data_IF_774029944703
#
_entry.id   IF_774029944703
#
_cell.length_a   1.000
_cell.length_b   1.000
_cell.length_c   1.000
_cell.angle_alpha   90.00
_cell.angle_beta   90.00
_cell.angle_gamma   90.00
#
_symmetry.space_group_name_H-M   'P 1'
#
loop_
_entity.id
_entity.type
_entity.pdbx_description
1 polymer ?
#
# COMPACT_ATOMS: atom_id res chain seq x y z
N UNK A 1 -28.40 -2.55 61.48
CA UNK A 1 -27.61 -0.71 61.19
C UNK A 1 -26.15 -0.96 60.66
N UNK A 2 -25.75 -1.38 59.53
CA UNK A 2 -24.46 -1.23 59.04
C UNK A 2 -23.79 -0.03 58.99
N UNK A 3 -22.95 0.58 59.81
CA UNK A 3 -21.85 1.74 59.82
C UNK A 3 -20.82 1.50 58.76
N UNK A 4 -20.46 1.82 57.42
CA UNK A 4 -19.74 2.00 56.38
C UNK A 4 -18.53 3.12 56.95
N UNK A 5 -17.32 2.57 57.35
CA UNK A 5 -16.49 3.37 58.06
C UNK A 5 -15.57 2.99 56.70
N UNK A 6 -15.67 4.38 55.87
CA UNK A 6 -14.80 4.54 54.16
C UNK A 6 -13.44 4.51 54.72
N UNK A 7 -12.60 3.52 54.52
CA UNK A 7 -11.37 3.85 54.79
C UNK A 7 -10.98 4.44 52.91
N UNK A 8 -9.88 5.56 53.46
CA UNK A 8 -9.33 6.84 53.01
C UNK A 8 -8.27 5.62 52.44
N UNK A 9 -7.99 5.01 51.48
CA UNK A 9 -6.88 4.23 50.77
C UNK A 9 -5.93 4.82 50.70
N UNK A 10 -5.22 4.30 51.49
CA UNK A 10 -3.58 5.42 51.56
C UNK A 10 -2.60 4.68 50.91
N UNK A 11 -3.20 3.59 49.91
CA UNK A 11 -2.17 2.64 49.24
C UNK A 11 -1.71 3.24 47.80
N UNK A 12 -1.43 4.64 47.38
CA UNK A 12 -1.45 5.03 46.17
C UNK A 12 -0.38 6.34 46.46
N UNK A 13 1.21 5.60 46.18
CA UNK A 13 2.15 6.41 46.13
C UNK A 13 2.08 7.44 44.77
N UNK A 14 1.76 8.69 45.68
CA UNK A 14 2.09 9.98 44.89
C UNK A 14 3.39 10.27 44.28
N UNK A 15 4.11 9.14 43.33
CA UNK A 15 5.35 9.70 42.84
C UNK A 15 5.24 11.00 42.13
N UNK A 16 5.49 12.12 42.96
CA UNK A 16 5.51 13.01 41.69
C UNK A 16 7.03 13.27 40.85
N UNK A 17 6.63 12.46 40.06
CA UNK A 17 7.57 11.92 39.01
C UNK A 17 7.69 13.80 38.10
N UNK A 18 8.55 14.47 38.72
CA UNK A 18 9.11 15.76 38.17
C UNK A 18 9.24 15.20 36.92
N UNK A 19 8.52 15.17 35.32
CA UNK A 19 8.74 14.68 34.58
C UNK A 19 9.31 15.97 33.70
N UNK A 20 10.65 15.79 33.65
CA UNK A 20 11.64 16.93 32.65
C UNK A 20 11.01 17.22 31.54
N UNK A 21 9.70 17.58 31.21
CA UNK A 21 9.13 17.39 29.96
C UNK A 21 9.67 18.16 29.22
N UNK A 22 10.84 17.84 28.71
CA UNK A 22 11.71 18.25 27.20
C UNK A 22 10.68 18.18 26.19
N UNK A 23 10.77 19.56 25.87
CA UNK A 23 9.83 19.72 24.74
C UNK A 23 10.14 19.19 23.34
N UNK A 24 9.30 17.91 23.07
CA UNK A 24 9.34 17.15 22.36
C UNK A 24 8.99 17.24 20.58
N UNK A 25 9.14 19.07 20.25
CA UNK A 25 9.26 19.12 19.16
C UNK A 25 10.50 20.25 19.01
N UNK A 26 11.11 20.77 19.78
CA UNK A 26 12.24 22.05 19.27
C UNK A 26 13.38 20.68 18.90
N UNK A 27 12.81 19.44 19.95
CA UNK A 27 13.99 18.65 20.01
C UNK A 27 13.42 17.73 18.81
N UNK A 28 12.76 17.72 17.99
CA UNK A 28 12.57 16.54 16.76
C UNK A 28 13.23 17.21 15.94
N UNK A 29 13.09 19.21 15.78
CA UNK A 29 13.83 19.92 14.39
C UNK A 29 15.10 19.40 14.88
N UNK A 30 15.74 19.41 15.78
CA UNK A 30 17.04 19.81 16.11
C UNK A 30 17.39 18.59 15.54
N UNK A 31 17.02 17.26 16.24
CA UNK A 31 17.42 16.06 15.59
C UNK A 31 17.30 15.71 14.07
N UNK A 32 16.37 16.22 13.80
CA UNK A 32 16.59 16.15 12.05
C UNK A 32 17.19 16.68 11.61
N UNK A 33 17.82 17.76 11.56
CA UNK A 33 19.08 18.55 11.73
C UNK A 33 20.43 17.79 11.98
N UNK A 34 20.65 17.69 12.71
CA UNK A 34 21.72 16.69 13.34
C UNK A 34 21.62 15.13 12.65
N UNK A 35 20.41 15.11 12.10
CA UNK A 35 20.83 13.47 11.40
C UNK A 35 21.18 13.72 9.62
N UNK A 36 20.81 14.83 9.26
CA UNK A 36 21.10 15.08 8.55
C UNK A 36 22.56 15.89 7.87
N UNK A 37 23.10 16.00 9.01
CA UNK A 37 24.29 16.67 9.55
C UNK A 37 25.19 15.37 9.42
N UNK A 38 25.04 14.50 10.63
CA UNK A 38 25.78 13.56 10.81
C UNK A 38 25.64 12.44 9.69
N UNK A 39 24.52 12.37 8.83
CA UNK A 39 24.54 11.11 7.38
C UNK A 39 25.26 11.41 6.23
N UNK A 40 25.76 13.21 6.64
CA UNK A 40 26.88 13.56 5.36
C UNK A 40 28.22 13.71 5.79
N UNK A 41 29.12 12.73 5.20
CA UNK A 41 30.41 12.88 4.71
C UNK A 41 31.23 14.28 5.36
N UNK A 42 30.94 15.40 5.35
CA UNK A 42 31.10 16.76 5.25
C UNK A 42 31.20 16.81 6.90
N UNK A 43 30.68 16.33 8.03
CA UNK A 43 30.73 16.16 9.18
C UNK A 43 31.86 15.88 9.73
N UNK A 44 32.46 14.68 9.57
CA UNK A 44 33.82 13.66 9.44
C UNK A 44 34.86 14.88 8.83
N UNK A 45 35.02 15.43 7.58
CA UNK A 45 35.72 16.27 7.40
C UNK A 45 35.91 17.27 8.06
N UNK A 46 34.84 18.65 8.28
CA UNK A 46 34.91 19.22 9.48
C UNK A 46 35.85 19.10 11.07
N UNK A 47 35.24 17.85 11.13
CA UNK A 47 35.78 17.72 12.92
C UNK A 47 37.20 17.39 12.36
N UNK A 48 37.61 16.28 11.60
CA UNK A 48 39.72 16.39 11.36
C UNK A 48 39.90 17.40 10.72
N UNK A 49 39.35 18.58 10.18
CA UNK A 49 40.17 20.15 10.17
C UNK A 49 40.37 20.61 11.12
N UNK A 50 39.48 20.37 12.26
CA UNK A 50 38.87 21.04 13.34
C UNK A 50 40.60 20.44 14.83
N UNK A 51 40.76 19.53 14.44
CA UNK A 51 41.53 18.55 14.93
C UNK A 51 43.56 18.68 14.43
N UNK A 52 42.99 18.77 13.18
CA UNK A 52 44.08 19.11 12.57
C UNK A 52 44.84 20.58 13.03
N UNK A 53 43.87 21.49 12.89
CA UNK A 53 44.24 22.55 13.14
C UNK A 53 44.18 22.46 14.83
N UNK A 54 43.93 22.33 15.65
CA UNK A 54 43.89 22.03 16.95
C UNK A 54 45.34 21.90 16.95
N UNK A 55 45.47 20.84 16.95
CA UNK A 55 47.55 20.28 16.48
C UNK A 55 48.08 21.07 16.58
N UNK A 56 47.98 21.36 15.81
CA UNK A 56 49.03 22.91 14.64
C UNK A 56 49.01 23.47 15.81
N UNK A 57 48.15 24.04 16.12
CA UNK A 57 47.96 25.37 17.38
C UNK A 57 48.62 25.27 18.41
N UNK A 58 48.60 23.93 19.05
CA UNK A 58 49.05 23.40 20.16
C UNK A 58 50.84 23.26 19.85
N UNK A 59 50.82 22.59 18.69
CA UNK A 59 52.63 23.12 18.07
C UNK A 59 53.30 24.08 18.31
N UNK A 60 52.53 25.17 17.29
CA UNK A 60 53.14 26.63 17.65
C UNK A 60 52.91 27.40 19.19
N UNK A 61 52.08 26.99 19.66
CA UNK A 61 52.35 27.41 20.93
C UNK A 61 53.10 26.75 21.78
N UNK A 62 54.02 25.80 21.30
CA UNK A 62 55.13 25.36 22.26
C UNK A 62 56.24 26.28 22.32
N UNK A 63 56.14 27.50 21.28
CA UNK A 63 57.18 28.13 21.46
C UNK A 63 56.69 29.14 22.80
N UNK A 64 55.63 29.09 23.47
CA UNK A 64 55.63 30.19 24.81
C UNK A 64 55.72 29.20 25.78
N UNK A 65 55.64 28.17 25.51
CA UNK A 65 55.85 26.61 26.87
C UNK A 65 54.32 26.68 27.42
N UNK A 66 53.52 27.26 26.46
CA UNK A 66 51.88 27.00 27.03
C UNK A 66 51.52 25.41 27.11
N UNK A 67 51.95 24.86 27.15
CA UNK A 67 51.77 22.77 27.77
C UNK A 67 52.77 22.43 27.18
N UNK A 68 53.79 21.93 28.30
CA UNK A 68 54.82 20.94 28.07
C UNK A 68 54.83 19.49 27.67
N UNK A 69 55.36 18.70 27.39
CA UNK A 69 54.61 17.33 27.04
C UNK A 69 54.17 17.32 28.12
N UNK A 70 53.62 15.58 28.50
CA UNK A 70 52.29 15.68 27.84
C UNK A 70 51.19 16.35 27.70
N UNK A 71 50.67 17.41 26.89
CA UNK A 71 49.98 17.92 26.92
C UNK A 71 48.42 18.14 27.72
N UNK A 72 48.43 18.23 29.11
CA UNK A 72 47.12 17.53 29.92
C UNK A 72 46.38 18.37 29.73
N UNK A 73 46.07 19.72 28.87
CA UNK A 73 44.91 20.35 28.29
C UNK A 73 44.18 19.86 26.88
N UNK A 74 44.80 19.51 26.17
CA UNK A 74 44.72 18.93 25.19
C UNK A 74 43.80 17.58 25.52
N UNK A 75 44.48 16.46 25.96
CA UNK A 75 43.81 15.29 26.60
C UNK A 75 42.48 15.86 27.13
N UNK A 76 42.79 16.42 28.22
CA UNK A 76 41.57 16.64 29.24
C UNK A 76 40.14 17.62 28.54
N UNK A 77 40.40 18.20 27.13
CA UNK A 77 39.30 19.23 26.39
C UNK A 77 38.41 17.81 25.25
N UNK A 78 39.61 16.84 24.89
CA UNK A 78 39.18 16.33 23.90
C UNK A 78 38.86 14.69 24.88
N UNK A 79 38.96 14.53 26.57
CA UNK A 79 38.16 13.74 27.08
C UNK A 79 36.52 14.51 27.85
N UNK A 80 36.93 15.58 27.95
CA UNK A 80 35.34 16.13 27.95
C UNK A 80 34.43 16.00 26.77
N UNK A 81 35.42 16.25 25.79
CA UNK A 81 34.15 15.92 23.84
C UNK A 81 33.47 15.03 23.92
N UNK A 82 34.58 13.66 24.74
CA UNK A 82 33.96 12.59 24.38
C UNK A 82 32.60 11.99 25.77
N UNK A 83 33.13 12.84 27.07
CA UNK A 83 32.14 12.78 27.90
C UNK A 83 30.71 13.63 27.50
N UNK A 84 30.59 14.31 27.13
CA UNK A 84 29.53 14.94 26.63
C UNK A 84 28.53 14.69 25.25
N UNK A 85 29.35 13.72 24.22
CA UNK A 85 29.17 13.41 23.26
C UNK A 85 28.12 11.88 23.51
N UNK A 86 28.05 11.55 24.90
CA UNK A 86 27.38 9.89 24.90
C UNK A 86 26.35 10.69 25.65
N UNK A 87 26.00 11.67 26.10
CA UNK A 87 24.02 11.83 26.57
C UNK A 87 23.45 12.10 25.04
N UNK A 88 24.27 13.15 24.36
CA UNK A 88 24.12 13.76 23.22
C UNK A 88 23.59 12.60 22.26
N UNK A 89 24.25 11.26 21.71
CA UNK A 89 23.75 10.15 21.24
C UNK A 89 22.71 9.60 22.04
N UNK A 90 22.83 9.28 23.47
CA UNK A 90 21.81 8.46 24.03
C UNK A 90 20.46 9.35 23.81
N UNK A 91 20.27 10.58 24.11
CA UNK A 91 18.89 11.20 23.63
C UNK A 91 18.51 11.25 21.73
N UNK A 92 20.00 10.80 21.14
CA UNK A 92 19.38 10.70 19.95
C UNK A 92 18.93 9.19 19.35
N UNK A 93 19.33 8.36 20.50
CA UNK A 93 18.89 7.14 20.05
C UNK A 93 17.51 6.75 20.80
N UNK A 94 17.06 7.29 22.17
CA UNK A 94 15.89 7.13 22.55
C UNK A 94 14.61 7.33 21.47
N UNK A 95 15.02 8.73 20.61
CA UNK A 95 14.33 8.92 20.05
C UNK A 95 14.10 8.14 18.61
N UNK A 96 15.02 7.72 17.95
CA UNK A 96 14.92 6.32 17.03
C UNK A 96 14.26 5.72 17.59
N UNK A 97 14.06 4.39 19.01
CA UNK A 97 13.70 3.85 19.26
C UNK A 97 12.18 4.21 19.57
N UNK A 98 11.47 5.50 19.70
CA UNK A 98 10.50 5.52 19.89
C UNK A 98 10.16 5.49 18.72
N UNK A 99 10.62 5.99 17.79
CA UNK A 99 9.77 6.31 15.92
C UNK A 99 9.63 4.35 15.65
N UNK A 100 10.47 3.53 15.95
CA UNK A 100 10.88 2.55 15.45
C UNK A 100 9.81 1.39 16.12
N UNK A 101 9.27 1.98 17.55
CA UNK A 101 8.23 1.04 18.01
C UNK A 101 7.31 1.83 17.02
N UNK A 102 6.73 2.86 17.16
CA UNK A 102 5.52 3.51 16.57
C UNK A 102 5.26 2.77 15.29
N UNK A 103 6.25 2.43 14.08
CA UNK A 103 6.31 2.17 12.77
C UNK A 103 5.88 0.75 12.67
N UNK A 104 6.51 0.15 14.19
CA UNK A 104 6.56 -1.37 14.26
C UNK A 104 5.03 -1.71 14.48
N UNK A 105 4.54 -0.73 15.60
CA UNK A 105 2.96 -0.79 15.83
C UNK A 105 2.14 -0.51 15.38
N UNK A 106 2.05 0.28 13.62
CA UNK A 106 1.60 0.36 12.58
C UNK A 106 1.65 -0.67 11.64
N UNK A 107 2.88 -1.34 11.82
CA UNK A 107 3.26 -2.40 10.92
C UNK A 107 2.26 -3.62 10.82
N UNK A 108 2.43 -3.85 12.65
CA UNK A 108 1.45 -5.10 12.83
C UNK A 108 0.22 -4.37 12.75
N UNK A 109 -0.42 -3.46 12.68
CA UNK A 109 -2.20 -3.08 13.05
C UNK A 109 -2.65 -3.04 11.60
N UNK A 110 -1.16 -3.27 10.42
CA UNK A 110 -1.59 -3.16 8.98
C UNK A 110 -1.67 -4.32 8.39
N UNK A 111 -0.88 -5.42 8.99
CA UNK A 111 -0.75 -6.87 8.98
C UNK A 111 -1.88 -7.43 9.52
N UNK A 112 -2.50 -7.20 10.45
CA UNK A 112 -3.73 -7.47 11.08
C UNK A 112 -4.84 -6.99 10.26
N UNK A 113 -5.20 -6.15 10.03
CA UNK A 113 -5.99 -5.62 8.68
C UNK A 113 -6.17 -6.52 7.27
N UNK A 114 -5.03 -6.54 6.90
CA UNK A 114 -4.61 -7.57 5.42
C UNK A 114 -4.84 -9.00 5.95
N UNK A 115 -4.87 -9.31 6.86
CA UNK A 115 -5.25 -10.80 7.40
C UNK A 115 -6.16 -11.16 7.29
N UNK A 116 -7.33 -10.17 8.13
CA UNK A 116 -8.28 -9.94 8.07
C UNK A 116 -9.35 -9.78 6.80
N UNK A 117 -8.55 -9.43 5.87
CA UNK A 117 -8.77 -8.52 4.49
C UNK A 117 -9.02 -10.35 3.61
N UNK A 118 -8.08 -10.90 3.83
CA UNK A 118 -7.75 -11.94 2.90
C UNK A 118 -8.72 -13.25 3.38
N UNK A 119 -8.97 -13.19 4.94
CA UNK A 119 -9.90 -13.87 5.29
C UNK A 119 -11.06 -13.68 5.02
N UNK A 120 -11.60 -12.85 5.27
CA UNK A 120 -12.79 -11.89 4.47
C UNK A 120 -13.28 -12.75 2.90
N UNK A 121 -11.91 -12.10 2.06
CA UNK A 121 -12.47 -12.52 0.34
C UNK A 121 -12.11 -13.83 0.04
N UNK A 122 -11.33 -14.82 1.34
CA UNK A 122 -11.30 -16.07 0.70
C UNK A 122 -12.71 -17.04 1.55
N UNK A 123 -13.58 -16.14 2.25
CA UNK A 123 -15.11 -17.05 2.55
C UNK A 123 -15.36 -16.33 1.71
N UNK A 124 -15.77 -14.95 0.88
CA UNK A 124 -16.70 -14.78 0.05
C UNK A 124 -16.15 -15.54 -1.57
N UNK A 125 -15.13 -15.79 -1.48
CA UNK A 125 -14.71 -16.49 -2.87
C UNK A 125 -15.00 -17.74 -2.68
N UNK A 126 -14.67 -18.63 -0.98
CA UNK A 126 -15.74 -20.16 -1.14
C UNK A 126 -17.25 -19.96 -0.98
N UNK A 127 -18.05 -18.78 -0.57
CA UNK A 127 -19.61 -18.90 -0.87
C UNK A 127 -19.67 -18.22 -2.10
N UNK A 128 -19.02 -17.80 -2.90
CA UNK A 128 -19.14 -17.41 -4.41
C UNK A 128 -18.98 -18.96 -5.04
N UNK A 129 -18.26 -19.75 -4.94
CA UNK A 129 -17.91 -21.02 -5.57
C UNK A 129 -18.71 -21.80 -5.46
N UNK A 130 -18.90 -21.69 -4.12
CA UNK A 130 -20.55 -22.92 -3.75
C UNK A 130 -21.51 -22.35 -4.93
N UNK A 131 -21.86 -21.04 -4.96
CA UNK A 131 -23.23 -20.75 -4.97
C UNK A 131 -23.23 -20.64 -6.70
N UNK A 132 -21.81 -20.51 -7.32
CA UNK A 132 -21.24 -20.52 -8.53
C UNK A 132 -21.52 -22.09 -9.11
N UNK A 133 -21.16 -22.87 -7.97
CA UNK A 133 -20.94 -24.22 -8.14
C UNK A 133 -22.39 -25.02 -8.33
N UNK A 134 -23.57 -24.43 -7.50
CA UNK A 134 -24.66 -25.25 -7.52
C UNK A 134 -25.21 -24.09 -9.01
N UNK A 135 -25.30 -23.47 -9.54
CA UNK A 135 -25.76 -22.82 -10.24
C UNK A 135 -25.10 -22.91 -11.98
N UNK A 136 -23.92 -23.04 -12.27
CA UNK A 136 -23.59 -23.57 -13.29
C UNK A 136 -23.51 -25.05 -13.05
N UNK A 137 -24.79 -25.99 -12.99
CA UNK A 137 -25.33 -26.90 -12.95
C UNK A 137 -24.94 -27.66 -14.06
N UNK A 138 -23.81 -28.78 -13.99
CA UNK A 138 -23.54 -29.57 -15.08
C UNK A 138 -24.18 -30.27 -15.73
N UNK A 139 -25.74 -30.35 -15.38
CA UNK A 139 -27.27 -30.56 -16.19
C UNK A 139 -26.96 -29.82 -17.45
N UNK A 140 -27.10 -28.21 -17.43
CA UNK A 140 -27.07 -27.15 -18.16
C UNK A 140 -25.78 -27.26 -19.38
N UNK A 141 -24.68 -27.50 -19.24
CA UNK A 141 -23.85 -27.37 -19.64
C UNK A 141 -23.94 -28.93 -20.52
N UNK A 142 -24.20 -30.29 -20.19
CA UNK A 142 -24.95 -31.34 -20.58
C UNK A 142 -25.70 -31.12 -22.07
N UNK A 143 -27.24 -30.23 -20.99
CA UNK A 143 -27.91 -30.18 -21.81
C UNK A 143 -27.56 -28.93 -23.23
N UNK A 144 -26.77 -28.00 -23.19
CA UNK A 144 -26.66 -27.09 -24.28
C UNK A 144 -25.10 -27.83 -25.35
N UNK A 145 -24.46 -28.67 -24.17
CA UNK A 145 -23.87 -29.95 -25.38
C UNK A 145 -24.50 -30.66 -26.27
N UNK A 146 -25.13 -30.90 -25.65
CA UNK A 146 -26.21 -31.85 -26.13
C UNK A 146 -27.14 -31.39 -27.50
N UNK A 147 -27.76 -30.31 -27.22
CA UNK A 147 -28.57 -29.15 -28.34
C UNK A 147 -27.33 -29.30 -29.31
N UNK A 148 -25.98 -28.40 -29.01
CA UNK A 148 -25.32 -28.46 -29.80
C UNK A 148 -24.78 -29.77 -31.18
N UNK A 149 -24.68 -30.87 -29.89
CA UNK A 149 -24.59 -32.01 -31.08
C UNK A 149 -25.16 -32.40 -31.82
N UNK A 150 -26.45 -32.61 -31.44
CA UNK A 150 -27.99 -32.82 -31.92
C UNK A 150 -28.16 -31.38 -33.14
N UNK A 151 -27.98 -30.44 -33.69
CA UNK A 151 -27.73 -29.33 -34.19
C UNK A 151 -26.91 -30.04 -35.48
N UNK A 152 -25.46 -30.12 -35.07
CA UNK A 152 -24.57 -30.78 -35.71
C UNK A 152 -24.78 -32.04 -36.86
N UNK A 153 -25.49 -33.13 -35.68
CA UNK A 153 -26.14 -34.50 -36.29
C UNK A 153 -27.04 -34.14 -37.86
N UNK A 154 -28.16 -33.07 -37.41
CA UNK A 154 -28.87 -32.68 -38.24
C UNK A 154 -28.31 -31.87 -39.58
N UNK A 155 -27.17 -31.17 -39.18
CA UNK A 155 -26.53 -30.85 -40.47
C UNK A 155 -25.61 -31.43 -41.03
N UNK A 156 -25.41 -32.59 -40.59
CA UNK A 156 -24.57 -33.77 -40.91
C UNK A 156 -25.35 -34.37 -41.85
N UNK A 157 -26.63 -35.05 -41.22
CA UNK A 157 -28.16 -35.46 -42.17
C UNK A 157 -28.40 -34.84 -43.35
N UNK A 158 -28.72 -33.65 -42.98
CA UNK A 158 -29.17 -32.57 -43.86
C UNK A 158 -27.90 -32.49 -45.31
N UNK A 159 -26.31 -32.84 -44.79
CA UNK A 159 -25.95 -32.64 -46.12
C UNK A 159 -25.78 -34.38 -46.47
N UNK A 160 -25.73 -34.87 -46.25
CA UNK A 160 -25.79 -36.65 -46.46
C UNK A 160 -26.80 -36.58 -47.20
N UNK A 161 -28.31 -36.15 -46.77
CA UNK A 161 -29.67 -36.13 -47.68
C UNK A 161 -29.62 -35.30 -49.19
N UNK A 162 -28.49 -34.70 -49.33
CA UNK A 162 -28.45 -33.86 -50.31
C UNK A 162 -27.75 -34.15 -51.24
N UNK A 163 -27.07 -35.45 -51.21
CA UNK A 163 -26.14 -36.16 -52.20
C UNK A 163 -26.70 -37.31 -52.99
N UNK A 164 -28.24 -37.24 -53.12
CA UNK A 164 -28.48 -38.72 -54.38
C UNK A 164 -29.29 -38.36 -55.35
N UNK A 165 -28.95 -39.19 -56.44
CA UNK A 165 -29.21 -38.32 -57.85
C UNK A 165 -30.46 -38.97 -57.62
N UNK A 166 -31.36 -37.49 -58.52
CA UNK A 166 -32.54 -37.51 -58.91
C UNK A 166 -33.08 -38.76 -59.65
N UNK A 167 -34.46 -39.55 -59.26
CA UNK A 167 -35.09 -40.07 -59.89
C UNK A 167 -37.01 -39.30 -59.92
N UNK A 168 -37.13 -38.46 -60.85
CA UNK A 168 -38.44 -37.72 -61.16
C UNK A 168 -40.03 -38.79 -61.33
N UNK A 169 -40.39 -38.53 -60.36
CA UNK A 169 -42.12 -38.91 -60.84
C UNK A 169 -42.98 -38.15 -60.00
N UNK A 170 -43.88 -37.52 -59.79
CA UNK A 170 -44.48 -36.96 -61.13
C UNK A 170 -46.07 -36.80 -60.37
N UNK A 171 -46.53 -35.95 -60.12
CA UNK A 171 -47.85 -35.55 -60.08
C UNK A 171 -48.34 -34.29 -59.76
N UNK A 172 -49.64 -33.77 -60.00
CA UNK A 172 -49.90 -32.41 -59.96
C UNK A 172 -51.29 -32.50 -59.61
N UNK A 173 -51.25 -31.70 -58.33
CA UNK A 173 -52.47 -30.87 -58.07
C UNK A 173 -52.37 -29.29 -57.56
N UNK A 174 -52.66 -28.16 -58.28
CA UNK A 174 -53.32 -27.11 -58.58
C UNK A 174 -53.93 -26.39 -57.64
N UNK A 175 -53.57 -25.97 -56.99
CA UNK A 175 -54.40 -24.68 -55.55
C UNK A 175 -54.31 -23.42 -55.41
N UNK A 176 -54.68 -22.55 -56.50
CA UNK A 176 -54.88 -20.98 -56.70
C UNK A 176 -54.29 -20.12 -55.69
N UNK A 177 -53.34 -19.07 -56.26
CA UNK A 177 -53.09 -17.85 -56.08
C UNK A 177 -54.50 -16.84 -55.53
N UNK A 178 -54.87 -16.20 -55.00
CA UNK A 178 -53.54 -14.97 -53.93
C UNK A 178 -54.67 -14.22 -54.02
N UNK A 179 -54.08 -12.85 -52.57
CA UNK A 179 -54.58 -11.41 -52.26
C UNK A 179 -54.43 -11.51 -51.08
N UNK A 180 -53.22 -10.29 -50.53
CA UNK A 180 -53.20 -8.96 -50.89
C UNK A 180 -51.67 -8.55 -50.05
N UNK A 181 -51.50 -7.54 -50.18
CA UNK A 181 -49.63 -6.77 -50.52
C UNK A 181 -48.96 -6.66 -49.70
N UNK A 182 -47.78 -6.34 -50.56
CA UNK A 182 -46.19 -5.71 -50.00
C UNK A 182 -45.91 -4.77 -49.20
N UNK A 183 -45.00 -4.25 -48.68
CA UNK A 183 -44.29 -2.98 -48.62
C UNK A 183 -44.61 -2.41 -47.02
N UNK A 184 -43.84 -1.96 -46.11
CA UNK A 184 -42.55 -1.65 -46.47
C UNK A 184 -42.30 -0.82 -45.30
N UNK A 185 -40.87 -1.13 -44.39
CA UNK A 185 -40.35 -0.57 -44.13
C UNK A 185 -40.51 0.52 -42.22
N UNK A 186 -38.89 0.19 -41.75
CA UNK A 186 -38.61 0.68 -40.76
C UNK A 186 -39.43 0.77 -39.05
N UNK A 187 -38.62 -0.39 -38.49
CA UNK A 187 -37.85 0.98 -36.92
C UNK A 187 -36.55 -0.23 -36.66
N UNK A 188 -35.25 0.67 -36.64
CA UNK A 188 -34.32 -0.05 -36.35
C UNK A 188 -33.65 1.08 -35.06
N UNK A 189 -33.63 0.48 -33.69
CA UNK A 189 -33.33 1.27 -32.51
C UNK A 189 -31.76 1.52 -32.65
N UNK A 190 -30.96 2.23 -32.75
CA UNK A 190 -29.53 2.55 -32.92
C UNK A 190 -29.24 2.40 -31.89
N UNK A 191 -27.79 2.02 -31.38
CA UNK A 191 -27.58 2.16 -30.02
C UNK A 191 -26.34 3.59 -30.13
N UNK A 192 -26.56 4.38 -29.00
CA UNK A 192 -26.92 5.99 -28.98
C UNK A 192 -25.02 6.08 -28.11
N UNK A 193 -24.45 6.55 -28.63
CA UNK A 193 -23.58 7.43 -27.43
C UNK A 193 -22.23 7.54 -27.69
N UNK A 194 -21.14 7.36 -28.86
CA UNK A 194 -19.85 7.57 -28.38
C UNK A 194 -19.82 8.79 -28.16
N UNK A 195 -19.73 9.78 -27.26
CA UNK A 195 -19.34 11.13 -27.07
C UNK A 195 -18.02 11.35 -26.11
N UNK A 196 -16.68 11.15 -26.61
CA UNK A 196 -15.19 11.61 -26.04
C UNK A 196 -14.35 11.68 -27.16
N UNK A 197 -14.83 12.79 -27.55
CA UNK A 197 -13.36 13.68 -27.87
C UNK A 197 -13.51 14.77 -28.45
N UNK A 198 -12.97 15.93 -27.52
CA UNK A 198 -12.00 17.46 -28.41
C UNK A 198 -12.67 18.45 -28.43
N UNK A 199 -12.60 19.02 -26.57
CA UNK A 199 -12.27 20.53 -26.62
C UNK A 199 -11.38 20.98 -25.08
N UNK A 200 -10.24 20.81 -25.42
CA UNK A 200 -9.32 22.19 -24.92
C UNK A 200 -9.46 23.28 -25.00
N UNK A 201 -8.91 24.60 -24.17
CA UNK A 201 -7.98 24.58 -23.67
C UNK A 201 -8.30 25.22 -21.83
N UNK A 202 -7.92 25.24 -21.01
CA UNK A 202 -7.88 25.43 -19.32
C UNK A 202 -7.99 26.87 -19.72
N UNK A 203 -8.21 27.64 -18.15
CA UNK A 203 -8.02 29.17 -17.92
C UNK A 203 -6.67 29.06 -17.13
N UNK A 204 -5.94 30.49 -17.32
CA UNK A 204 -5.37 31.05 -15.88
C UNK A 204 -5.89 31.84 -15.01
N UNK A 205 -5.51 32.23 -13.72
CA UNK A 205 -5.91 33.37 -13.04
C UNK A 205 -6.31 33.17 -11.58
N UNK A 206 -5.49 33.30 -10.56
CA UNK A 206 -5.68 33.34 -9.20
C UNK A 206 -4.63 33.46 -8.53
#
# INVERSE_FOLDING_TARGET
>A
MPEITTGRRLDQPRIGRRRFEVDPDGFARLSERVARFLGTGRFLAIQSVIVIVWIALNLIAWQIRWDPYPFILLNLAFSTQAAYAAPLILLAQNRQDDRDRIALDEDRRRAERTKADTEFLARELAALRLAAGETVSRDYLRGELEKLSGKIDDAVQRAAAGTGPAAGRGDRRRGNRKDRPAGTDEDRPAPAGAEQSRRRPGPAGG
#
